data_IF_634544529150
#
_entry.id   IF_634544529150
#
_cell.length_a   1.000
_cell.length_b   1.000
_cell.length_c   1.000
_cell.angle_alpha   90.00
_cell.angle_beta   90.00
_cell.angle_gamma   90.00
#
_symmetry.space_group_name_H-M   'P 1'
#
loop_
_entity.id
_entity.type
_entity.pdbx_description
1 polymer ?
#
# COMPACT_ATOMS: atom_id res chain seq x y z
N UNK A 1 -70.72 -3.25 0.36
CA UNK A 1 -69.69 -3.39 -0.91
C UNK A 1 -68.64 -2.35 -1.14
N UNK A 2 -69.25 -0.76 -0.91
CA UNK A 2 -68.04 0.02 -1.42
C UNK A 2 -66.61 0.25 -0.15
N UNK A 3 -66.94 -0.13 0.92
CA UNK A 3 -66.40 -0.54 2.23
C UNK A 3 -65.00 -1.22 1.45
N UNK A 4 -65.27 -2.72 1.20
CA UNK A 4 -65.10 -3.43 1.15
C UNK A 4 -63.68 -3.40 -0.06
N UNK A 5 -64.52 -2.91 -0.84
CA UNK A 5 -63.63 -2.57 -2.21
C UNK A 5 -62.33 -1.86 -1.77
N UNK A 6 -62.87 -0.79 -1.22
CA UNK A 6 -62.08 0.20 -0.39
C UNK A 6 -60.63 -0.16 0.30
N UNK A 7 -61.10 -1.19 1.47
CA UNK A 7 -60.18 -1.88 2.01
C UNK A 7 -58.97 -2.76 1.49
N UNK A 8 -60.05 -3.42 0.35
CA UNK A 8 -59.47 -4.73 -0.78
C UNK A 8 -57.82 -3.83 -1.49
N UNK A 9 -58.01 -2.60 -1.79
CA UNK A 9 -57.63 -1.70 -2.92
C UNK A 9 -56.62 -1.31 -1.82
N UNK A 10 -56.49 -1.23 -0.45
CA UNK A 10 -55.31 -0.15 0.24
C UNK A 10 -54.92 -1.96 0.53
N UNK A 11 -55.15 -2.74 0.88
CA UNK A 11 -54.78 -4.05 1.41
C UNK A 11 -53.33 -4.28 0.20
N UNK A 12 -54.07 -4.04 -1.02
CA UNK A 12 -52.93 -4.59 -2.43
C UNK A 12 -52.17 -3.77 -2.16
N UNK A 13 -52.33 -2.44 -2.16
CA UNK A 13 -51.21 -1.29 -2.03
C UNK A 13 -50.18 -1.94 -1.27
N UNK A 14 -50.60 -1.58 -0.16
CA UNK A 14 -49.78 -2.13 1.31
C UNK A 14 -48.97 -3.15 0.66
N UNK A 15 -49.12 -4.13 0.46
CA UNK A 15 -48.30 -5.31 -0.04
C UNK A 15 -47.71 -5.22 -1.00
N UNK A 16 -47.94 -4.22 -2.18
CA UNK A 16 -47.02 -3.65 -3.23
C UNK A 16 -45.49 -2.92 -3.15
N UNK A 17 -46.02 -2.00 -1.67
CA UNK A 17 -44.88 -1.04 -1.25
C UNK A 17 -44.43 -2.55 -0.47
N UNK A 18 -44.37 -3.06 0.56
CA UNK A 18 -43.76 -4.12 1.49
C UNK A 18 -42.76 -5.03 0.49
N UNK A 19 -43.60 -5.31 -0.81
CA UNK A 19 -43.06 -6.33 -1.75
C UNK A 19 -41.94 -5.29 -2.36
N UNK A 20 -41.96 -4.39 -3.35
CA UNK A 20 -41.12 -3.26 -3.35
C UNK A 20 -39.58 -2.75 -2.83
N UNK A 21 -39.93 -2.64 -1.35
CA UNK A 21 -38.94 -2.20 -0.40
C UNK A 21 -38.20 -3.35 -0.23
N UNK A 22 -38.81 -4.71 -0.09
CA UNK A 22 -38.04 -5.83 0.14
C UNK A 22 -37.26 -6.50 -0.87
N UNK A 23 -37.77 -6.08 -2.29
CA UNK A 23 -36.96 -5.77 -3.34
C UNK A 23 -35.71 -5.30 -3.22
N UNK A 24 -36.04 -4.11 -2.82
CA UNK A 24 -35.09 -2.86 -3.11
C UNK A 24 -33.70 -3.12 -1.66
N UNK A 25 -34.75 -3.52 -0.52
CA UNK A 25 -33.49 -3.96 0.59
C UNK A 25 -32.76 -5.47 0.02
N UNK A 26 -33.07 -6.16 -0.69
CA UNK A 26 -32.43 -7.38 -0.91
C UNK A 26 -31.08 -7.07 -2.02
N UNK A 27 -31.56 -6.37 -2.95
CA UNK A 27 -30.81 -5.99 -4.11
C UNK A 27 -29.74 -4.56 -3.63
N UNK A 28 -30.24 -3.95 -2.56
CA UNK A 28 -29.02 -3.14 -2.07
C UNK A 28 -27.82 -3.97 -0.94
N UNK A 29 -28.28 -4.78 -0.17
CA UNK A 29 -27.78 -6.11 0.37
C UNK A 29 -26.67 -6.66 -0.42
N UNK A 30 -27.28 -7.46 -1.76
CA UNK A 30 -26.40 -8.21 -2.82
C UNK A 30 -25.72 -7.16 -3.23
N UNK A 31 -25.42 -5.53 -3.55
CA UNK A 31 -24.69 -5.12 -4.12
C UNK A 31 -23.53 -5.29 -3.10
N UNK A 32 -23.78 -4.47 -1.92
CA UNK A 32 -22.68 -4.75 -1.01
C UNK A 32 -21.45 -5.52 -0.26
N UNK A 33 -22.27 -6.76 -1.07
CA UNK A 33 -21.63 -7.75 -0.75
C UNK A 33 -20.45 -8.22 -1.91
N UNK A 34 -21.17 -7.95 -3.33
CA UNK A 34 -20.74 -7.95 -4.72
C UNK A 34 -19.41 -7.50 -4.78
N UNK A 35 -18.94 -5.98 -4.17
CA UNK A 35 -18.34 -4.97 -4.31
C UNK A 35 -16.93 -5.01 -3.77
N UNK A 36 -16.42 -5.64 -2.98
CA UNK A 36 -15.31 -6.20 -2.30
C UNK A 36 -13.96 -6.72 -3.10
N UNK A 37 -13.24 -6.14 -3.22
CA UNK A 37 -11.58 -6.96 -3.94
C UNK A 37 -11.28 -7.74 -2.32
N UNK A 38 -11.03 -9.07 -3.08
CA UNK A 38 -10.51 -9.97 -1.78
C UNK A 38 -8.91 -10.13 -2.30
N UNK A 39 -8.05 -10.74 -1.14
CA UNK A 39 -7.21 -11.48 -1.77
C UNK A 39 -7.31 -12.76 -1.03
N UNK A 40 -6.88 -13.85 -2.22
CA UNK A 40 -6.84 -15.10 -1.92
C UNK A 40 -5.02 -15.90 -1.62
N UNK A 41 -5.27 -16.27 -0.48
CA UNK A 41 -4.09 -17.33 -0.44
C UNK A 41 -4.32 -18.50 -0.91
N UNK A 42 -3.57 -19.01 -1.90
CA UNK A 42 -3.61 -19.85 -2.27
C UNK A 42 -1.88 -21.16 -2.37
N UNK A 43 -2.37 -22.28 -2.48
CA UNK A 43 -1.16 -22.94 -2.20
C UNK A 43 -1.42 -24.05 -2.60
N UNK A 44 -0.75 -24.19 -4.30
CA UNK A 44 -0.72 -25.41 -5.12
C UNK A 44 0.46 -26.40 -4.43
N UNK A 45 -0.60 -27.60 -4.08
CA UNK A 45 -0.19 -29.05 -3.70
C UNK A 45 0.69 -30.10 -5.01
N UNK A 46 0.64 -29.83 -5.94
CA UNK A 46 0.97 -30.48 -7.44
C UNK A 46 1.47 -29.90 -8.01
N UNK A 47 2.11 -30.25 -8.97
CA UNK A 47 2.97 -29.40 -10.16
C UNK A 47 1.88 -29.07 -11.08
N UNK A 48 0.76 -29.71 -11.58
CA UNK A 48 -0.49 -29.36 -12.57
C UNK A 48 -0.78 -28.23 -11.42
N UNK A 49 -1.12 -28.64 -10.69
CA UNK A 49 -1.97 -26.79 -9.93
C UNK A 49 -0.67 -25.45 -10.24
N UNK A 50 0.51 -25.45 -9.80
CA UNK A 50 1.39 -24.57 -9.78
C UNK A 50 1.52 -24.19 -11.39
N UNK A 51 2.04 -24.93 -12.26
CA UNK A 51 1.64 -25.05 -13.74
C UNK A 51 0.29 -23.99 -13.87
N UNK A 52 -0.90 -24.19 -13.53
CA UNK A 52 -2.33 -23.45 -13.45
C UNK A 52 -2.03 -22.07 -13.24
N UNK A 53 -2.03 -21.77 -11.74
CA UNK A 53 -1.27 -21.01 -11.00
C UNK A 53 -0.60 -19.71 -11.75
N UNK A 54 0.88 -20.68 -12.38
CA UNK A 54 1.60 -19.74 -13.30
C UNK A 54 1.19 -19.25 -15.01
N UNK A 55 -0.11 -19.79 -15.40
CA UNK A 55 -0.85 -19.68 -16.48
C UNK A 55 -1.76 -18.43 -16.19
N UNK A 56 -2.58 -18.19 -14.88
CA UNK A 56 -3.22 -17.13 -13.87
C UNK A 56 -2.07 -15.85 -14.33
N UNK A 57 -1.35 -16.39 -13.44
CA UNK A 57 -0.60 -15.17 -13.53
C UNK A 57 0.03 -14.22 -15.11
N UNK A 58 0.38 -15.29 -15.63
CA UNK A 58 0.82 -14.73 -16.95
C UNK A 58 -0.05 -14.40 -17.37
N UNK A 59 -1.72 -14.59 -17.16
CA UNK A 59 -3.00 -13.93 -17.80
C UNK A 59 -3.90 -12.76 -17.24
N UNK A 60 -2.98 -12.50 -15.67
CA UNK A 60 -3.50 -12.10 -14.44
C UNK A 60 -5.12 -11.10 -15.02
N UNK A 61 -4.61 -9.86 -16.25
CA UNK A 61 -5.45 -9.01 -16.17
C UNK A 61 -6.88 -9.64 -17.08
N UNK A 62 -6.81 -10.85 -17.72
CA UNK A 62 -7.83 -11.23 -18.41
C UNK A 62 -8.54 -11.72 -16.86
N UNK A 63 -8.42 -11.62 -16.40
CA UNK A 63 -9.05 -12.51 -15.28
C UNK A 63 -9.57 -11.44 -14.18
N UNK A 64 -8.99 -10.13 -14.21
CA UNK A 64 -8.98 -8.85 -13.22
C UNK A 64 -8.64 -9.14 -12.54
N UNK A 65 -7.64 -10.04 -11.94
CA UNK A 65 -6.58 -10.52 -11.12
C UNK A 65 -5.45 -9.99 -10.54
N UNK A 66 -5.10 -9.49 -9.72
CA UNK A 66 -3.68 -8.57 -9.41
C UNK A 66 -2.58 -9.56 -8.29
N UNK A 67 -1.47 -10.32 -8.78
CA UNK A 67 -1.01 -10.92 -8.10
C UNK A 67 0.20 -10.80 -7.21
N UNK A 68 -0.07 -10.48 -5.96
CA UNK A 68 1.15 -10.18 -4.60
C UNK A 68 1.98 -10.86 -4.96
N UNK A 69 2.28 -12.27 -4.99
CA UNK A 69 3.62 -12.94 -4.93
C UNK A 69 3.31 -13.70 -6.40
N UNK A 70 4.63 -14.37 -6.67
CA UNK A 70 4.77 -15.08 -8.21
C UNK A 70 4.41 -16.54 -7.53
N UNK A 71 3.70 -17.14 -8.20
CA UNK A 71 3.68 -19.00 -8.11
C UNK A 71 5.05 -19.22 -8.62
N UNK A 72 6.01 -19.59 -7.83
CA UNK A 72 7.20 -20.16 -7.68
C UNK A 72 7.76 -21.44 -7.99
N UNK A 73 7.04 -22.04 -7.13
CA UNK A 73 7.35 -24.03 -6.54
C UNK A 73 5.78 -24.45 -5.90
N UNK A 74 5.88 -25.96 -5.92
CA UNK A 74 5.00 -26.26 -4.86
C UNK A 74 5.12 -26.09 -3.32
N UNK A 75 3.93 -26.36 -3.13
CA UNK A 75 3.51 -26.03 -1.58
C UNK A 75 3.88 -24.21 -0.99
N UNK A 76 4.81 -23.47 -1.84
CA UNK A 76 4.79 -21.84 -1.90
C UNK A 76 3.25 -21.04 -1.89
N UNK A 77 2.78 -20.42 -1.23
CA UNK A 77 1.52 -19.60 -1.18
C UNK A 77 1.75 -18.91 -1.99
N UNK A 78 0.78 -18.62 -2.88
CA UNK A 78 0.32 -17.65 -3.30
C UNK A 78 -0.94 -16.41 -3.34
N UNK A 79 -0.72 -15.20 -3.13
CA UNK A 79 -1.31 -14.13 -2.74
C UNK A 79 -1.90 -13.35 -4.19
N UNK A 80 -3.38 -13.58 -3.85
CA UNK A 80 -4.25 -13.12 -5.42
C UNK A 80 -5.21 -11.76 -4.89
N UNK A 81 -5.29 -10.93 -5.48
CA UNK A 81 -6.50 -9.86 -5.41
C UNK A 81 -6.91 -9.76 -6.39
N UNK A 82 -8.44 -10.21 -6.04
CA UNK A 82 -9.66 -10.62 -7.40
C UNK A 82 -10.71 -9.42 -7.08
N UNK A 83 -10.96 -9.21 -8.84
CA UNK A 83 -11.77 -7.76 -8.81
C UNK A 83 -13.53 -8.83 -8.21
N UNK A 84 -14.06 -7.86 -7.87
CA UNK A 84 -15.33 -8.32 -7.10
C UNK A 84 -16.03 -8.63 -7.98
N UNK A 85 -16.21 -8.42 -9.58
CA UNK A 85 -16.67 -8.86 -10.81
C UNK A 85 -16.48 -9.97 -11.46
N UNK A 86 -15.42 -10.49 -11.17
CA UNK A 86 -14.28 -11.99 -12.03
C UNK A 86 -14.44 -12.59 -9.87
N UNK A 87 -14.76 -12.15 -9.20
CA UNK A 87 -14.62 -13.73 -7.70
C UNK A 87 -15.16 -14.71 -8.34
N UNK A 88 -16.03 -14.93 -8.71
CA UNK A 88 -16.99 -15.93 -8.63
C UNK A 88 -16.49 -17.14 -9.60
N UNK A 89 -16.01 -16.29 -10.59
CA UNK A 89 -15.49 -17.41 -11.89
C UNK A 89 -14.26 -17.77 -11.19
N UNK A 90 -13.19 -16.37 -10.41
CA UNK A 90 -11.96 -17.30 -9.80
C UNK A 90 -11.51 -18.46 -9.28
N UNK A 91 -13.10 -17.97 -7.85
CA UNK A 91 -13.06 -19.37 -6.93
C UNK A 91 -13.82 -20.55 -7.95
N UNK A 92 -14.33 -20.75 -8.89
CA UNK A 92 -14.72 -21.73 -9.79
C UNK A 92 -13.98 -22.37 -10.53
N UNK A 93 -12.40 -21.44 -11.01
CA UNK A 93 -11.17 -22.08 -11.75
C UNK A 93 -10.69 -22.29 -10.67
N UNK A 94 -10.39 -22.02 -9.35
CA UNK A 94 -9.86 -22.90 -8.19
C UNK A 94 -10.33 -24.19 -7.86
N UNK A 95 -11.84 -24.25 -7.49
CA UNK A 95 -12.19 -25.38 -7.01
C UNK A 95 -12.42 -26.82 -8.44
N UNK A 96 -12.31 -25.81 -9.25
CA UNK A 96 -12.35 -27.37 -10.86
C UNK A 96 -10.87 -28.01 -10.64
N UNK A 97 -9.92 -27.30 -10.00
CA UNK A 97 -8.50 -27.73 -9.89
C UNK A 97 -8.30 -28.20 -8.56
N UNK A 98 -9.58 -28.56 -7.88
CA UNK A 98 -9.44 -28.95 -6.20
C UNK A 98 -8.43 -28.26 -5.52
N UNK A 99 -7.95 -26.75 -5.41
CA UNK A 99 -7.23 -25.90 -5.33
C UNK A 99 -7.62 -25.61 -3.76
N UNK A 100 -6.63 -25.77 -3.00
CA UNK A 100 -7.51 -25.22 -0.87
C UNK A 100 -6.87 -23.96 -1.13
N UNK A 101 -7.47 -23.07 -0.95
CA UNK A 101 -7.28 -21.33 -0.82
C UNK A 101 -8.09 -20.74 0.53
N UNK A 102 -7.84 -19.90 0.89
CA UNK A 102 -8.65 -19.04 2.23
C UNK A 102 -8.62 -17.03 1.63
N UNK A 103 -9.16 -16.68 2.04
CA UNK A 103 -9.21 -15.73 1.70
C UNK A 103 -8.35 -14.69 3.13
N UNK A 104 -6.97 -14.12 2.97
CA UNK A 104 -6.15 -13.68 3.77
C UNK A 104 -6.74 -12.20 3.70
N UNK A 105 -7.48 -11.26 3.02
CA UNK A 105 -7.63 -10.04 3.18
C UNK A 105 -9.69 -10.12 2.49
N UNK A 106 -10.64 -10.11 3.47
CA UNK A 106 -11.54 -9.92 3.23
C UNK A 106 -12.29 -8.57 2.22
N UNK A 107 -11.81 -7.36 2.80
CA UNK A 107 -12.14 -6.10 1.79
C UNK A 107 -11.02 -5.16 1.95
N UNK A 108 -9.77 -5.41 0.94
CA UNK A 108 -9.32 -4.51 0.75
C UNK A 108 -9.21 -2.71 0.34
N UNK A 109 -10.55 -2.18 0.32
CA UNK A 109 -10.56 -1.00 0.46
C UNK A 109 -10.54 -0.48 1.82
N UNK A 110 -11.38 -1.47 3.06
CA UNK A 110 -11.39 -1.02 4.28
C UNK A 110 -9.79 -1.51 4.88
N UNK A 111 -9.11 -1.91 4.51
CA UNK A 111 -7.48 -2.00 4.90
C UNK A 111 -6.87 -1.36 4.17
N UNK A 112 -6.57 -0.80 3.36
CA UNK A 112 -6.51 0.68 2.69
C UNK A 112 -7.18 1.94 3.66
N UNK A 113 -8.22 1.74 3.71
CA UNK A 113 -8.75 3.03 4.64
C UNK A 113 -8.55 3.14 6.11
N UNK A 114 -8.40 1.80 7.05
CA UNK A 114 -7.76 2.11 8.16
C UNK A 114 -6.28 2.24 8.14
N UNK A 115 -5.40 1.92 7.42
CA UNK A 115 -4.23 2.61 6.97
C UNK A 115 -3.79 4.09 6.78
N UNK A 116 -5.22 4.85 5.75
CA UNK A 116 -5.22 6.63 5.68
C UNK A 116 -5.80 6.78 6.33
N UNK A 117 -6.64 6.45 7.69
CA UNK A 117 -7.49 7.28 8.54
C UNK A 117 -6.23 6.98 9.62
N UNK A 118 -5.13 6.59 10.09
CA UNK A 118 -3.98 6.65 11.04
C UNK A 118 -3.06 7.60 10.46
N UNK A 119 -3.18 8.13 9.31
CA UNK A 119 -2.37 9.28 8.98
C UNK A 119 -2.94 10.11 9.28
N UNK A 120 -2.27 11.20 10.57
CA UNK A 120 -3.57 12.74 11.09
C UNK A 120 -3.33 13.62 10.17
N UNK A 121 -4.56 13.95 10.17
CA UNK A 121 -4.58 15.13 8.77
C UNK A 121 -3.73 16.55 9.24
N UNK A 122 -3.21 16.18 10.38
CA UNK A 122 -2.25 17.68 11.01
C UNK A 122 -1.00 17.30 10.71
N UNK A 123 -0.70 16.26 10.72
CA UNK A 123 0.91 16.08 10.44
C UNK A 123 1.55 16.89 9.61
N UNK A 124 0.72 17.06 8.60
CA UNK A 124 0.77 18.60 7.89
C UNK A 124 1.47 19.94 8.37
N UNK A 125 0.60 20.23 9.57
CA UNK A 125 0.72 21.77 9.96
C UNK A 125 2.21 21.42 10.75
N UNK A 126 2.47 19.95 11.33
CA UNK A 126 3.73 20.21 12.42
C UNK A 126 5.24 20.64 11.86
N UNK A 127 5.31 20.47 10.50
CA UNK A 127 5.85 20.65 9.31
C UNK A 127 6.72 21.67 9.85
N UNK A 128 5.80 23.03 10.07
CA UNK A 128 5.56 24.22 10.22
C UNK A 128 6.65 24.56 11.47
N UNK A 129 6.64 23.81 12.53
CA UNK A 129 7.07 23.93 13.76
C UNK A 129 8.23 23.76 14.38
N UNK A 130 9.01 22.11 13.71
CA UNK A 130 10.26 21.67 13.98
C UNK A 130 11.41 22.52 13.62
N UNK A 131 11.37 24.03 13.31
CA UNK A 131 12.88 24.29 12.89
C UNK A 131 14.13 24.79 13.97
N UNK A 132 13.20 24.58 15.24
CA UNK A 132 13.80 24.83 16.48
C UNK A 132 14.52 23.60 17.57
N UNK A 133 14.08 22.12 17.49
CA UNK A 133 14.68 21.81 18.56
C UNK A 133 15.83 21.25 17.72
N UNK A 134 17.22 20.91 18.82
CA UNK A 134 17.98 20.18 18.63
C UNK A 134 18.18 18.71 18.05
N UNK A 135 17.20 18.34 17.75
CA UNK A 135 16.39 17.05 17.49
C UNK A 135 16.72 16.13 15.87
N UNK A 136 17.27 16.94 14.92
CA UNK A 136 17.24 16.70 13.93
C UNK A 136 16.44 17.04 13.00
N UNK A 137 16.20 17.13 11.71
CA UNK A 137 14.88 17.05 10.58
C UNK A 137 13.66 16.17 11.41
N UNK A 138 12.74 16.24 11.39
CA UNK A 138 10.83 15.64 11.80
C UNK A 138 10.87 15.00 10.98
N UNK A 139 10.61 13.52 11.05
CA UNK A 139 9.64 12.70 10.21
C UNK A 139 9.21 11.59 11.23
N UNK A 140 7.96 11.32 10.67
CA UNK A 140 7.19 10.80 11.60
C UNK A 140 6.85 8.87 11.00
N UNK A 141 7.96 8.43 11.51
CA UNK A 141 8.00 6.96 10.98
C UNK A 141 7.37 5.56 11.29
N UNK A 142 5.67 6.29 12.04
CA UNK A 142 4.38 5.56 12.49
C UNK A 142 3.42 5.61 11.06
N UNK A 143 4.04 6.39 10.14
CA UNK A 143 2.79 6.39 8.95
C UNK A 143 3.31 6.16 7.88
N UNK A 144 2.58 6.02 7.24
CA UNK A 144 3.45 6.70 5.21
C UNK A 144 3.14 7.47 4.84
N UNK A 145 4.12 8.25 3.91
CA UNK A 145 4.39 9.36 3.81
C UNK A 145 4.39 9.52 2.32
N UNK A 146 3.54 10.46 1.54
CA UNK A 146 3.45 10.89 -0.05
C UNK A 146 4.89 11.55 -0.28
N UNK A 147 4.99 11.31 -2.07
CA UNK A 147 6.28 11.91 -2.35
C UNK A 147 6.98 12.99 -1.78
N UNK A 148 5.79 14.08 -1.89
CA UNK A 148 6.27 15.56 -1.57
C UNK A 148 6.72 15.94 0.29
N UNK A 149 6.55 15.26 0.57
CA UNK A 149 6.77 14.66 2.38
C UNK A 149 8.04 13.96 2.85
N UNK A 150 8.27 13.14 1.91
CA UNK A 150 9.48 12.42 1.50
C UNK A 150 10.90 13.49 0.89
N UNK A 151 10.41 14.03 -0.25
CA UNK A 151 11.46 14.83 -0.67
C UNK A 151 11.61 16.39 0.14
N UNK A 152 10.65 16.27 1.09
CA UNK A 152 10.71 17.99 1.81
C UNK A 152 11.94 17.29 2.44
N UNK A 153 11.77 16.17 3.77
CA UNK A 153 12.54 15.32 4.59
C UNK A 153 13.84 15.64 4.10
N UNK A 154 14.43 15.24 2.95
CA UNK A 154 15.66 14.89 2.30
C UNK A 154 16.14 16.24 2.03
N UNK A 155 15.66 17.32 1.69
CA UNK A 155 16.26 18.54 1.67
C UNK A 155 16.55 19.14 3.20
N UNK A 156 15.47 18.88 3.70
CA UNK A 156 15.50 19.48 5.12
C UNK A 156 16.62 18.62 5.80
N UNK A 157 17.18 17.65 5.57
CA UNK A 157 18.93 16.70 6.12
C UNK A 157 19.71 17.29 5.49
N UNK A 158 19.57 17.28 4.26
CA UNK A 158 20.76 18.50 3.42
C UNK A 158 21.42 19.59 4.27
N UNK A 159 20.14 20.76 4.94
CA UNK A 159 20.00 22.11 4.89
C UNK A 159 20.88 21.56 6.20
N UNK A 160 20.39 20.90 7.63
CA UNK A 160 20.81 20.66 8.53
C UNK A 160 22.34 20.03 8.86
N UNK A 161 23.03 19.16 7.48
CA UNK A 161 24.01 18.68 7.45
C UNK A 161 24.51 18.67 6.17
N UNK A 162 24.90 20.15 6.31
CA UNK A 162 25.41 20.02 4.80
C UNK A 162 27.09 19.28 4.67
N UNK A 163 27.88 19.24 5.52
CA UNK A 163 29.01 18.86 5.75
C UNK A 163 29.75 17.47 4.99
N UNK A 164 28.43 16.61 5.33
CA UNK A 164 28.28 15.02 5.23
C UNK A 164 27.09 14.16 4.53
N UNK A 165 26.34 15.53 3.90
CA UNK A 165 25.26 14.96 2.67
C UNK A 165 25.18 16.42 1.48
N UNK A 166 25.05 15.30 0.35
CA UNK A 166 24.62 15.83 -0.95
C UNK A 166 23.30 15.66 -1.17
N UNK A 167 22.39 16.25 -1.86
CA UNK A 167 21.34 15.70 -2.83
C UNK A 167 21.95 15.68 -4.54
N UNK A 168 21.01 15.08 -4.98
CA UNK A 168 22.07 15.03 -6.34
C UNK A 168 20.80 14.35 -7.01
N UNK A 169 20.31 15.09 -8.19
CA UNK A 169 18.80 14.58 -9.07
C UNK A 169 19.69 14.07 -10.27
N UNK A 170 19.59 12.66 -10.04
CA UNK A 170 19.80 11.48 -11.10
C UNK A 170 19.44 11.76 -12.32
N UNK A 171 17.91 12.02 -12.63
CA UNK A 171 17.26 11.81 -13.61
C UNK A 171 15.52 12.44 -13.27
N UNK A 172 15.09 12.30 -14.29
CA UNK A 172 13.96 12.88 -14.03
C UNK A 172 12.57 11.51 -14.36
N UNK A 173 11.24 11.35 -13.88
CA UNK A 173 10.33 10.10 -14.10
C UNK A 173 10.23 10.04 -15.31
N UNK A 174 9.16 9.38 -16.49
CA UNK A 174 8.54 9.38 -17.20
C UNK A 174 7.37 10.99 -17.31
N UNK A 175 6.74 10.98 -15.98
CA UNK A 175 5.68 12.38 -15.61
C UNK A 175 6.56 13.78 -15.09
N UNK A 176 8.03 13.71 -15.47
CA UNK A 176 9.04 14.92 -15.66
C UNK A 176 9.03 15.08 -13.94
N UNK A 177 9.15 14.04 -13.42
CA UNK A 177 9.22 14.46 -11.46
C UNK A 177 11.17 13.97 -11.43
N UNK A 178 11.53 14.59 -10.68
CA UNK A 178 12.47 14.79 -10.27
C UNK A 178 13.25 13.49 -9.24
N UNK A 179 14.38 12.49 -9.77
CA UNK A 179 14.84 11.65 -9.20
C UNK A 179 16.17 12.08 -8.33
N UNK A 180 15.43 11.94 -6.83
CA UNK A 180 16.77 12.71 -5.87
C UNK A 180 17.20 11.10 -5.03
N UNK A 181 18.27 11.59 -5.14
CA UNK A 181 19.85 10.66 -4.63
C UNK A 181 19.96 11.68 -3.15
N UNK A 182 20.58 10.86 -2.05
CA UNK A 182 21.20 11.64 -1.24
C UNK A 182 22.13 10.91 -0.99
N UNK A 183 23.55 11.56 -1.31
CA UNK A 183 24.79 10.83 -0.68
C UNK A 183 25.41 11.31 0.66
N UNK A 184 25.74 10.43 1.33
CA UNK A 184 26.09 10.48 2.69
C UNK A 184 27.42 9.86 2.75
N UNK A 185 28.15 10.68 3.28
CA UNK A 185 29.40 10.36 3.75
C UNK A 185 30.11 11.90 3.91
N UNK A 186 32.09 11.51 4.88
CA UNK A 186 32.88 12.34 5.11
C UNK A 186 34.27 11.91 4.38
N UNK A 187 35.29 12.75 3.87
CA UNK A 187 34.38 13.99 2.93
C UNK A 187 33.80 13.91 2.00
N UNK A 188 32.39 14.67 1.50
CA UNK A 188 31.98 14.30 0.56
C UNK A 188 32.64 14.37 -0.98
N UNK A 189 33.98 15.16 -1.00
CA UNK A 189 34.21 15.38 -2.32
C UNK A 189 35.67 14.62 -2.62
N UNK A 190 35.46 13.27 -1.86
CA UNK A 190 36.54 12.44 -1.80
C UNK A 190 36.08 11.48 -2.98
N UNK A 191 36.35 11.08 -3.94
CA UNK A 191 36.61 10.24 -5.02
C UNK A 191 36.89 8.69 -5.34
N UNK A 192 37.83 8.94 -3.67
CA UNK A 192 38.53 7.56 -3.50
C UNK A 192 37.76 6.90 -2.53
N UNK A 193 36.71 7.33 -1.90
CA UNK A 193 35.50 6.15 -1.26
C UNK A 193 35.02 5.34 -1.77
N UNK A 194 35.08 3.73 -1.27
CA UNK A 194 34.50 3.00 -1.39
C UNK A 194 33.14 3.38 -1.34
N UNK A 195 31.82 3.41 -2.49
CA UNK A 195 30.67 3.72 -2.48
C UNK A 195 29.75 2.49 -2.29
N UNK A 196 28.28 2.75 -1.52
CA UNK A 196 27.29 1.49 -1.23
C UNK A 196 26.02 2.53 -1.92
N UNK A 197 25.71 1.60 -2.92
CA UNK A 197 24.24 2.10 -3.02
C UNK A 197 23.25 1.33 -2.31
N UNK A 198 21.82 1.81 -2.25
CA UNK A 198 20.73 1.71 -1.86
C UNK A 198 19.52 2.26 -2.44
N UNK A 199 18.72 1.53 -2.93
CA UNK A 199 17.67 2.36 -3.80
C UNK A 199 16.23 1.45 -2.86
N UNK A 200 15.27 2.13 -2.94
CA UNK A 200 14.22 1.35 -2.33
C UNK A 200 12.53 1.93 -3.04
N UNK A 201 11.78 1.60 -3.40
CA UNK A 201 9.96 2.07 -4.16
C UNK A 201 10.18 1.71 -5.61
N UNK A 202 11.43 0.60 -6.25
CA UNK A 202 11.20 0.34 -7.65
C UNK A 202 10.43 -0.07 -7.82
N UNK A 203 9.18 -1.12 -6.57
CA UNK A 203 7.76 -1.09 -7.29
C UNK A 203 7.15 -0.05 -6.48
N UNK A 204 5.89 0.80 -6.82
CA UNK A 204 5.42 1.91 -6.51
C UNK A 204 4.44 1.18 -5.33
N UNK A 205 4.06 0.23 -5.10
CA UNK A 205 3.12 -0.46 -4.11
C UNK A 205 3.89 -1.07 -2.83
N UNK A 206 5.12 -1.27 -2.71
CA UNK A 206 5.85 -1.66 -1.63
C UNK A 206 6.55 -0.30 -0.73
N UNK A 207 5.15 0.73 -0.30
CA UNK A 207 5.86 1.57 0.69
C UNK A 207 6.34 1.29 1.98
N UNK A 208 6.96 0.25 2.29
CA UNK A 208 7.34 -0.01 3.30
C UNK A 208 8.97 0.03 3.16
N UNK A 209 9.62 -0.27 1.70
CA UNK A 209 10.85 -0.14 1.31
C UNK A 209 11.36 1.61 1.35
N UNK A 210 10.12 2.26 1.07
CA UNK A 210 10.58 3.82 1.03
C UNK A 210 10.85 4.42 2.51
N UNK A 211 9.60 3.79 2.91
CA UNK A 211 9.78 4.21 4.59
C UNK A 211 11.13 3.96 5.55
N UNK A 212 11.21 2.48 5.00
CA UNK A 212 13.05 1.69 5.67
C UNK A 212 14.26 2.59 5.37
N UNK A 213 14.02 2.89 3.45
CA UNK A 213 15.06 3.72 3.10
C UNK A 213 15.48 4.88 4.04
N UNK A 214 14.25 5.98 4.20
CA UNK A 214 14.29 7.35 4.77
C UNK A 214 14.64 7.12 6.33
N UNK A 215 14.09 6.17 6.88
CA UNK A 215 14.60 5.24 8.32
C UNK A 215 16.16 5.15 8.40
N UNK A 216 16.67 4.41 6.99
CA UNK A 216 18.14 4.23 7.14
C UNK A 216 18.56 5.61 7.33
N UNK A 217 18.13 6.51 6.65
CA UNK A 217 19.08 7.97 6.55
C UNK A 217 19.20 8.49 8.04
N UNK A 218 17.90 8.52 8.55
CA UNK A 218 17.60 8.99 9.76
C UNK A 218 18.51 8.03 10.86
N UNK A 219 19.07 7.02 11.00
CA UNK A 219 19.27 5.87 11.93
C UNK A 219 20.78 6.34 11.81
N UNK A 220 21.17 6.75 10.47
CA UNK A 220 22.89 6.72 9.94
C UNK A 220 23.16 8.49 10.60
N UNK A 221 22.13 9.48 10.56
CA UNK A 221 22.16 11.01 10.94
C UNK A 221 22.07 10.48 12.31
N UNK A 222 21.69 10.06 13.51
CA UNK A 222 21.15 10.61 14.72
C UNK A 222 22.14 9.57 15.45
N UNK A 223 22.44 8.49 15.12
CA UNK A 223 22.75 7.55 16.16
C UNK A 223 24.35 7.24 16.32
N UNK A 224 25.06 7.84 14.89
CA UNK A 224 26.52 7.87 14.22
C UNK A 224 27.24 8.67 14.48
N UNK A 225 26.41 9.88 13.86
CA UNK A 225 27.29 10.95 13.70
C UNK A 225 27.48 12.08 14.62
N UNK A 226 26.16 12.01 15.74
CA UNK A 226 26.22 12.87 17.33
C UNK A 226 27.22 12.41 17.99
N UNK A 227 27.10 11.19 17.96
CA UNK A 227 28.13 10.67 18.97
C UNK A 227 29.74 10.46 18.47
N UNK A 228 29.94 10.28 17.41
CA UNK A 228 31.00 10.58 16.88
C UNK A 228 31.59 11.74 17.09
N UNK A 229 30.75 12.80 16.54
CA UNK A 229 31.23 14.29 16.90
C UNK A 229 32.04 14.71 18.13
N UNK A 230 30.57 14.57 18.90
CA UNK A 230 30.59 14.96 20.04
C UNK A 230 32.17 14.32 20.47
N UNK A 231 32.51 13.45 20.63
CA UNK A 231 33.56 12.41 21.17
C UNK A 231 35.01 13.02 20.23
N UNK A 232 34.83 13.52 19.43
CA UNK A 232 35.64 14.28 18.17
C UNK A 232 36.11 16.06 18.76
N UNK A 233 35.16 16.84 19.75
CA UNK A 233 35.09 18.29 20.20
C UNK A 233 35.63 18.16 21.76
N UNK A 234 35.55 16.78 22.28
CA UNK A 234 36.02 16.74 23.67
C UNK A 234 37.73 15.82 23.66
N UNK A 235 38.40 15.91 22.58
CA UNK A 235 40.15 15.87 22.09
C UNK A 235 40.33 16.93 21.99
#
# INVERSE_FOLDING_TARGET
LTLMRLMMMIMIMIMRIFFFALLFSYSHSAINQSDKFKVFRITPNSTVQLHFLKHLWKNAYRYKADFWSVPRKVDDAVDVMVHPDNRRRFENLLNQKTMNYFVSVDDVQKLIERLEVMKPKEASRFWKHDHRSNSGPYFNFHQFHNISEINGYLYSVQQRYPDITKLHVIGYTHENRPILTIQIGYPLNYNKNKAIWVDAGMHAREWASQTSAVYLIFKVFVLRYLKNYALSVTQ
#
